data_IF_511720344872
#
_entry.id   IF_511720344872
#
_cell.length_a   1.000
_cell.length_b   1.000
_cell.length_c   1.000
_cell.angle_alpha   90.00
_cell.angle_beta   90.00
_cell.angle_gamma   90.00
#
_symmetry.space_group_name_H-M   'P 1'
#
loop_
_entity.id
_entity.type
_entity.pdbx_description
1 polymer ?
#
# COMPACT_ATOMS: atom_id res chain seq x y z
N UNK A 1 25.13 -15.32 -3.91
CA UNK A 1 24.49 -15.16 -5.23
C UNK A 1 23.91 -13.35 -4.88
N UNK A 2 24.27 -12.64 -5.96
CA UNK A 2 23.89 -11.18 -5.61
C UNK A 2 22.43 -11.03 -5.77
N UNK A 3 21.41 -10.39 -4.47
CA UNK A 3 20.38 -9.77 -4.53
C UNK A 3 19.66 -9.15 -5.68
N UNK A 4 18.92 -9.78 -6.64
CA UNK A 4 18.31 -8.52 -7.90
C UNK A 4 17.25 -8.33 -7.31
N UNK A 5 17.13 -6.82 -7.26
CA UNK A 5 15.60 -6.66 -6.90
C UNK A 5 14.72 -6.54 -7.69
N UNK A 6 13.13 -6.70 -7.68
CA UNK A 6 12.28 -7.15 -8.16
C UNK A 6 11.86 -5.61 -9.04
N UNK A 7 11.65 -5.93 -10.35
CA UNK A 7 11.32 -4.57 -11.07
C UNK A 7 10.29 -3.94 -10.58
N UNK A 8 9.70 -2.92 -11.01
CA UNK A 8 7.83 -2.28 -11.12
C UNK A 8 7.27 -2.78 -11.69
N UNK A 9 7.62 -3.55 -12.66
CA UNK A 9 6.57 -4.38 -13.98
C UNK A 9 6.39 -5.98 -12.73
N UNK A 10 6.99 -6.00 -12.61
CA UNK A 10 7.26 -7.41 -11.71
C UNK A 10 5.98 -7.70 -10.64
N UNK A 11 6.28 -5.92 -9.67
CA UNK A 11 5.50 -6.03 -8.31
C UNK A 11 4.07 -6.07 -8.94
N UNK A 12 3.88 -5.03 -9.99
CA UNK A 12 2.24 -5.13 -10.82
C UNK A 12 1.71 -6.11 -11.31
N UNK A 13 2.39 -6.94 -11.77
CA UNK A 13 1.99 -8.10 -12.64
C UNK A 13 1.56 -9.15 -11.57
N UNK A 14 2.23 -9.19 -10.48
CA UNK A 14 2.28 -10.08 -8.82
C UNK A 14 0.87 -9.25 -7.99
N UNK A 15 0.88 -8.22 -8.30
CA UNK A 15 -0.03 -7.32 -7.76
C UNK A 15 -1.71 -7.73 -8.26
N UNK A 16 -1.50 -7.81 -9.84
CA UNK A 16 -2.60 -8.37 -10.73
C UNK A 16 -3.28 -9.60 -10.61
N UNK A 17 -2.21 -10.66 -10.31
CA UNK A 17 -2.65 -11.80 -9.91
C UNK A 17 -2.86 -12.50 -8.37
N UNK A 18 -2.69 -11.04 -7.38
CA UNK A 18 -3.38 -11.32 -6.64
C UNK A 18 -1.63 -12.65 -5.56
N UNK A 19 -0.95 -12.46 -6.24
CA UNK A 19 0.55 -13.27 -5.76
C UNK A 19 1.93 -12.15 -5.13
N UNK A 20 1.04 -10.70 -5.28
CA UNK A 20 2.57 -10.02 -4.48
C UNK A 20 2.57 -10.42 -2.53
N UNK A 21 3.91 -10.09 -2.44
CA UNK A 21 3.54 -10.48 -0.85
C UNK A 21 4.26 -9.19 0.00
N UNK A 22 3.20 -8.31 0.40
CA UNK A 22 3.82 -7.63 1.36
C UNK A 22 3.84 -8.19 2.91
N UNK A 23 5.08 -7.82 3.56
CA UNK A 23 5.07 -8.16 4.74
C UNK A 23 5.55 -6.51 5.13
N UNK A 24 5.18 -6.64 7.12
CA UNK A 24 5.30 -5.26 7.64
C UNK A 24 6.70 -5.36 8.48
N UNK A 25 7.15 -4.44 8.86
CA UNK A 25 8.31 -4.43 8.94
C UNK A 25 8.81 -5.66 10.16
N UNK A 26 7.76 -5.44 11.19
CA UNK A 26 7.81 -6.43 12.76
C UNK A 26 7.65 -8.00 11.51
N UNK A 27 7.28 -8.50 10.82
CA UNK A 27 6.79 -9.53 10.50
C UNK A 27 8.46 -9.99 9.33
N UNK A 28 9.18 -8.88 8.96
CA UNK A 28 10.63 -8.76 8.00
C UNK A 28 11.28 -9.16 8.79
N UNK A 29 11.42 -8.73 10.12
CA UNK A 29 12.31 -8.60 11.35
C UNK A 29 12.22 -10.37 12.02
N UNK A 30 11.21 -10.69 12.08
CA UNK A 30 10.71 -12.50 12.90
C UNK A 30 11.34 -12.86 11.43
N UNK A 31 10.65 -12.84 10.35
CA UNK A 31 11.95 -13.92 8.76
C UNK A 31 12.66 -13.80 9.14
N UNK A 32 13.64 -12.44 9.05
CA UNK A 32 14.97 -12.67 9.17
C UNK A 32 15.83 -13.19 10.45
N UNK A 33 15.65 -13.28 11.16
CA UNK A 33 15.75 -13.99 12.67
C UNK A 33 15.40 -15.23 12.49
N UNK A 34 13.92 -16.17 11.55
CA UNK A 34 14.43 -17.41 11.62
C UNK A 34 14.95 -17.94 10.51
N UNK A 35 15.44 -17.36 9.86
CA UNK A 35 15.85 -17.70 8.31
C UNK A 35 17.20 -16.77 7.99
N UNK A 36 17.42 -16.21 7.02
CA UNK A 36 18.34 -15.68 6.74
C UNK A 36 18.03 -14.18 5.97
N UNK A 37 19.25 -12.54 6.01
CA UNK A 37 18.54 -12.09 5.99
C UNK A 37 18.50 -12.13 4.08
N UNK A 38 18.53 -13.04 3.03
CA UNK A 38 18.78 -13.07 1.97
C UNK A 38 17.83 -14.02 1.35
N UNK A 39 17.17 -14.37 2.78
CA UNK A 39 15.99 -15.65 2.26
C UNK A 39 14.75 -14.78 2.39
N UNK A 40 14.83 -13.91 3.31
CA UNK A 40 13.77 -12.60 4.13
C UNK A 40 13.30 -11.82 2.72
N UNK A 41 14.50 -11.13 2.04
CA UNK A 41 14.41 -10.10 0.93
C UNK A 41 13.85 -11.30 -0.19
N UNK A 42 14.26 -12.34 -0.83
CA UNK A 42 13.95 -12.95 -1.43
C UNK A 42 12.22 -12.93 -1.33
N UNK A 43 11.59 -13.25 -0.45
CA UNK A 43 10.48 -14.14 0.12
C UNK A 43 9.29 -12.14 0.47
N UNK A 44 10.20 -11.34 0.07
CA UNK A 44 9.31 -10.01 0.57
C UNK A 44 9.33 -9.36 -0.91
N UNK A 45 7.69 -8.97 -1.10
CA UNK A 45 8.20 -7.90 -2.40
C UNK A 45 7.90 -6.33 -2.15
N UNK A 46 6.92 -6.40 -1.06
CA UNK A 46 7.13 -5.14 -0.36
C UNK A 46 7.35 -4.64 0.76
N UNK A 47 7.86 -4.08 1.51
CA UNK A 47 8.05 -3.60 2.88
C UNK A 47 7.06 -2.85 3.56
N UNK A 48 5.61 -2.45 3.73
CA UNK A 48 5.01 -1.60 4.37
C UNK A 48 5.83 -1.01 5.72
N UNK A 49 6.06 0.58 5.64
CA UNK A 49 6.52 1.38 6.59
C UNK A 49 5.85 0.96 8.15
N UNK A 50 4.23 0.87 7.77
CA UNK A 50 3.38 0.65 8.98
C UNK A 50 2.71 -0.91 8.51
N UNK A 51 2.02 -1.06 9.49
CA UNK A 51 1.29 -2.15 9.38
C UNK A 51 -0.11 -2.12 8.27
N UNK A 52 -0.11 -3.25 7.72
CA UNK A 52 -1.04 -3.26 6.22
C UNK A 52 -2.33 -3.56 7.53
N UNK A 53 -3.18 -3.30 8.05
CA UNK A 53 -4.08 -3.52 8.83
C UNK A 53 -5.35 -3.06 7.72
N UNK A 54 -6.31 -3.43 7.29
CA UNK A 54 -7.37 -2.65 6.90
C UNK A 54 -7.85 -1.83 8.15
N UNK A 55 -7.89 -0.49 7.37
CA UNK A 55 -8.61 0.45 8.27
C UNK A 55 -9.83 0.94 7.58
N UNK A 56 -11.13 1.06 8.43
CA UNK A 56 -12.18 1.93 8.24
C UNK A 56 -11.61 3.27 7.95
N UNK A 57 -10.66 4.51 8.37
CA UNK A 57 -10.89 5.99 8.38
C UNK A 57 -9.82 6.09 7.49
N UNK A 58 -10.56 6.59 6.12
CA UNK A 58 -9.57 7.16 5.47
C UNK A 58 -10.39 8.71 5.58
N UNK A 59 -9.32 9.38 4.83
CA UNK A 59 -9.61 10.73 5.17
C UNK A 59 -8.93 11.25 3.86
N UNK A 60 -9.97 12.06 2.74
CA UNK A 60 -9.97 12.51 1.74
C UNK A 60 -9.70 14.22 1.82
N UNK A 61 -8.66 14.93 2.04
CA UNK A 61 -8.78 16.35 2.22
C UNK A 61 -8.97 16.79 0.97
N UNK A 62 -10.16 17.75 0.52
CA UNK A 62 -9.93 18.88 -0.73
C UNK A 62 -10.08 19.97 -0.57
N UNK A 63 -9.09 20.64 -1.17
CA UNK A 63 -8.85 22.25 -1.00
C UNK A 63 -9.51 22.88 -1.99
N UNK A 64 -10.70 23.67 -1.67
CA UNK A 64 -11.50 23.86 -3.17
C UNK A 64 -11.29 24.81 -3.21
N UNK A 65 -10.67 25.99 -2.17
CA UNK A 65 -9.95 27.31 -2.85
C UNK A 65 -11.19 28.56 -2.00
N UNK A 66 -10.55 29.79 -2.23
CA UNK A 66 -12.03 30.69 -1.69
C UNK A 66 -12.58 30.29 -2.81
N UNK A 67 -14.58 30.10 -2.16
CA UNK A 67 -14.92 29.97 -3.42
C UNK A 67 -16.00 31.28 -3.34
N UNK A 68 -16.44 32.46 -4.34
CA UNK A 68 -17.55 33.59 -4.32
C UNK A 68 -18.82 33.68 -5.33
N UNK A 69 -19.27 33.12 -5.59
CA UNK A 69 -20.55 32.77 -4.80
C UNK A 69 -20.36 31.19 -3.85
N UNK A 70 -20.77 30.95 -2.80
CA UNK A 70 -20.68 29.90 -1.48
C UNK A 70 -20.90 28.44 -3.06
N UNK A 71 -20.12 27.32 -2.94
CA UNK A 71 -20.17 25.82 -3.09
C UNK A 71 -21.06 25.51 -2.26
N UNK A 72 -22.13 24.29 -2.80
CA UNK A 72 -22.92 23.41 -2.09
C UNK A 72 -22.03 22.61 -2.75
N UNK A 73 -21.67 21.70 -2.25
CA UNK A 73 -21.80 19.85 -2.47
C UNK A 73 -23.27 19.12 -2.59
N UNK A 74 -23.80 19.60 -3.47
CA UNK A 74 -25.26 18.67 -3.91
C UNK A 74 -24.88 16.77 -3.56
N UNK A 75 -23.90 15.91 -4.01
CA UNK A 75 -23.60 14.85 -3.64
C UNK A 75 -21.85 14.98 -4.19
N UNK A 76 -21.21 13.97 -2.56
CA UNK A 76 -20.10 13.42 -3.16
C UNK A 76 -20.13 12.10 -3.19
N UNK A 77 -19.26 11.35 -4.32
CA UNK A 77 -19.10 9.62 -5.11
C UNK A 77 -17.85 9.85 -4.38
N UNK A 78 -17.07 8.40 -3.86
CA UNK A 78 -16.13 7.93 -4.11
C UNK A 78 -15.93 6.00 -4.90
N UNK A 79 -15.41 6.57 -5.40
CA UNK A 79 -15.20 4.76 -6.36
C UNK A 79 -16.57 4.90 -6.77
N UNK A 80 -17.73 5.33 -7.41
CA UNK A 80 -19.11 5.15 -7.61
C UNK A 80 -19.52 4.85 -6.31
N UNK A 81 -19.79 4.67 -5.31
CA UNK A 81 -20.09 4.93 -3.87
C UNK A 81 -20.62 6.30 -3.29
N UNK A 82 -21.78 6.31 -2.78
CA UNK A 82 -22.43 7.99 -2.67
C UNK A 82 -21.72 8.06 -1.17
N UNK A 83 -21.15 8.97 -0.67
CA UNK A 83 -20.33 9.07 0.78
C UNK A 83 -21.84 9.51 1.60
#
# INVERSE_FOLDING_TARGET
MGFAPRTPDQLLERQRLGTLQVCTALDFRRRAASSSLEQAYADTDVLAAASCDFTDQGQIWISLGPCDPPLRIRQARLGGISA
#
